data_IF_111354022919
#
_entry.id   IF_111354022919
#
_cell.length_a   1.000
_cell.length_b   1.000
_cell.length_c   1.000
_cell.angle_alpha   90.00
_cell.angle_beta   90.00
_cell.angle_gamma   90.00
#
_symmetry.space_group_name_H-M   'P 1'
#
loop_
_entity.id
_entity.type
_entity.pdbx_description
1 polymer ?
#
# COMPACT_ATOMS: atom_id res chain seq x y z
N UNK A 1 22.02 -15.95 -3.00
CA UNK A 1 20.79 -15.57 -3.48
C UNK A 1 19.82 -14.82 -2.14
N UNK A 2 19.36 -14.25 -2.27
CA UNK A 2 18.69 -13.08 -1.52
C UNK A 2 17.18 -13.80 -1.26
N UNK A 3 16.61 -14.10 0.09
CA UNK A 3 15.40 -15.31 -0.09
C UNK A 3 14.58 -14.23 -0.59
N UNK A 4 13.27 -15.41 -1.37
CA UNK A 4 12.15 -14.59 -2.11
C UNK A 4 11.03 -14.67 -1.15
N UNK A 5 10.97 -15.33 -0.15
CA UNK A 5 10.13 -15.87 1.00
C UNK A 5 10.67 -15.77 2.21
N UNK A 6 9.85 -15.31 3.23
CA UNK A 6 9.63 -15.00 4.35
C UNK A 6 10.16 -17.00 5.53
N UNK A 7 10.66 -16.86 6.37
CA UNK A 7 11.41 -17.96 6.66
C UNK A 7 10.75 -19.06 7.43
N UNK A 8 9.33 -17.93 8.38
CA UNK A 8 8.17 -18.89 8.75
C UNK A 8 7.00 -17.88 8.68
N UNK A 9 5.93 -18.91 8.42
CA UNK A 9 4.76 -17.97 7.90
C UNK A 9 3.76 -17.85 9.38
N UNK A 10 3.42 -16.82 9.62
CA UNK A 10 2.41 -16.62 10.34
C UNK A 10 1.13 -17.30 10.45
N UNK A 11 1.01 -17.91 11.69
CA UNK A 11 -0.33 -18.92 12.14
C UNK A 11 -1.57 -17.97 12.18
N UNK A 12 -2.94 -18.23 12.43
CA UNK A 12 -3.83 -17.93 11.79
C UNK A 12 -4.07 -17.37 13.08
N UNK A 13 -3.57 -17.96 14.80
CA UNK A 13 -3.95 -17.49 15.71
C UNK A 13 -2.86 -15.72 16.08
N UNK A 14 -1.23 -15.80 15.54
CA UNK A 14 -0.84 -14.64 15.55
C UNK A 14 -0.92 -13.57 14.66
N UNK A 15 -1.97 -13.82 13.62
CA UNK A 15 -2.91 -13.09 12.81
C UNK A 15 -4.01 -12.06 13.74
N UNK A 16 -4.28 -13.10 14.16
CA UNK A 16 -5.48 -12.46 15.46
C UNK A 16 -5.40 -12.08 16.28
N UNK A 17 -4.01 -12.58 16.89
CA UNK A 17 -3.53 -11.40 17.83
C UNK A 17 -2.81 -10.52 17.71
N UNK A 18 -2.43 -10.09 15.82
CA UNK A 18 -2.17 -9.07 15.94
C UNK A 18 -2.86 -7.72 15.52
N UNK A 19 -4.04 -8.16 15.64
CA UNK A 19 -5.20 -6.95 15.27
C UNK A 19 -5.19 -6.15 15.76
N UNK A 20 -5.45 -6.08 17.46
CA UNK A 20 -5.17 -4.85 18.15
C UNK A 20 -4.08 -3.96 18.28
N UNK A 21 -2.66 -4.40 17.35
CA UNK A 21 -1.93 -3.24 16.79
C UNK A 21 -2.02 -2.90 15.67
N UNK A 22 -2.72 -3.02 14.79
CA UNK A 22 -3.23 -2.49 13.72
C UNK A 22 -4.22 -1.67 13.98
N UNK A 23 -5.20 -1.74 14.81
CA UNK A 23 -6.60 -1.04 15.19
C UNK A 23 -6.17 0.18 15.86
N UNK A 24 -4.66 0.54 17.03
CA UNK A 24 -4.18 1.22 17.14
C UNK A 24 -2.94 2.35 16.22
N UNK A 25 -3.20 1.87 15.25
CA UNK A 25 -2.97 2.81 14.29
C UNK A 25 -3.40 4.23 13.77
N UNK A 26 -2.54 5.15 14.01
CA UNK A 26 -3.07 6.56 13.73
C UNK A 26 -4.33 7.04 12.65
N UNK A 27 -4.95 7.74 13.20
CA UNK A 27 -6.39 7.67 12.20
C UNK A 27 -5.91 8.99 11.36
N UNK A 28 -5.30 9.97 11.64
CA UNK A 28 -6.10 11.40 11.15
C UNK A 28 -4.05 11.90 10.59
N UNK A 29 -3.17 11.73 11.21
CA UNK A 29 -1.57 11.87 11.09
C UNK A 29 -1.06 10.44 10.63
N UNK A 30 -0.52 10.30 9.92
CA UNK A 30 0.54 8.87 9.86
C UNK A 30 1.85 9.09 9.51
N UNK A 31 2.61 8.38 9.04
CA UNK A 31 3.84 8.74 8.49
C UNK A 31 4.54 7.49 7.44
N UNK A 32 5.55 8.04 5.72
CA UNK A 32 5.53 7.31 5.16
C UNK A 32 6.83 6.58 5.77
N UNK A 33 6.68 5.07 5.92
CA UNK A 33 7.66 4.16 6.09
C UNK A 33 8.47 3.55 5.19
N UNK A 34 7.95 3.26 3.88
CA UNK A 34 8.63 2.63 3.22
C UNK A 34 8.25 2.91 1.68
N UNK A 35 9.04 3.67 0.82
CA UNK A 35 8.57 3.73 -0.77
C UNK A 35 9.84 2.59 -1.75
N UNK A 36 8.63 2.32 -2.65
CA UNK A 36 9.07 1.28 -3.28
C UNK A 36 9.03 1.48 -4.67
N UNK A 37 9.30 0.80 -5.78
CA UNK A 37 9.99 1.08 -7.39
C UNK A 37 9.29 -0.39 -7.77
N UNK A 38 8.72 -0.77 -8.73
CA UNK A 38 8.61 -1.82 -9.44
C UNK A 38 9.28 -1.73 -10.62
N UNK A 39 10.15 -1.46 -11.27
CA UNK A 39 10.57 -1.08 -12.43
C UNK A 39 10.71 -2.56 -13.67
N UNK A 40 10.59 -3.56 -12.94
CA UNK A 40 10.31 -4.76 -13.93
C UNK A 40 9.55 -5.77 -13.20
N UNK A 41 8.60 -6.58 -14.11
CA UNK A 41 7.95 -7.94 -13.80
C UNK A 41 8.91 -8.75 -12.46
N UNK A 42 8.77 -8.55 -11.52
CA UNK A 42 9.76 -9.35 -10.01
C UNK A 42 10.47 -8.28 -9.31
N UNK A 43 11.15 -6.91 -10.42
CA UNK A 43 12.05 -6.30 -9.44
C UNK A 43 11.18 -5.49 -8.73
N UNK A 44 11.98 -4.91 -7.50
CA UNK A 44 11.82 -4.06 -6.96
C UNK A 44 13.03 -3.26 -6.34
N UNK A 45 12.52 -2.05 -6.04
CA UNK A 45 13.59 -0.64 -5.92
C UNK A 45 13.29 0.27 -5.24
N UNK A 46 14.05 -0.07 -3.59
CA UNK A 46 13.81 0.95 -2.37
C UNK A 46 14.25 2.01 -2.48
N UNK A 47 13.42 3.41 -2.08
CA UNK A 47 13.62 4.58 -2.26
C UNK A 47 13.85 5.42 -1.57
N UNK A 48 14.31 6.29 -1.19
CA UNK A 48 14.60 7.38 -0.02
C UNK A 48 13.83 8.24 -0.85
N UNK A 49 13.30 8.73 -2.14
CA UNK A 49 12.39 9.86 -2.06
C UNK A 49 11.92 9.18 -3.83
N UNK A 50 10.34 9.19 -3.52
CA UNK A 50 9.39 8.86 -4.88
C UNK A 50 8.79 9.89 -5.46
N UNK A 51 8.76 10.00 -6.46
CA UNK A 51 8.28 11.27 -7.43
C UNK A 51 6.51 10.67 -7.77
N UNK A 52 5.62 11.26 -7.67
CA UNK A 52 4.04 10.56 -7.90
C UNK A 52 3.88 11.90 -9.09
N UNK A 53 3.05 11.12 -10.01
CA UNK A 53 2.35 12.30 -10.76
C UNK A 53 1.02 11.72 -11.72
N UNK A 54 0.49 12.25 -11.65
CA UNK A 54 -1.16 11.98 -12.37
C UNK A 54 -0.91 11.42 -13.53
N UNK A 55 0.09 11.69 -14.12
CA UNK A 55 0.19 10.39 -15.83
C UNK A 55 0.81 9.42 -15.47
N UNK A 56 1.77 9.05 -14.17
CA UNK A 56 2.77 7.65 -14.24
C UNK A 56 2.59 7.24 -13.12
N UNK A 57 1.73 7.35 -11.64
CA UNK A 57 1.77 7.12 -10.70
C UNK A 57 2.68 7.29 -9.98
N UNK A 58 3.54 6.44 -9.30
CA UNK A 58 5.11 6.54 -8.93
C UNK A 58 6.17 6.44 -10.15
N UNK A 59 6.79 7.65 -10.42
CA UNK A 59 7.38 7.78 -11.54
C UNK A 59 8.93 6.34 -11.61
N UNK A 60 8.82 5.30 -12.92
CA UNK A 60 9.62 4.46 -12.99
C UNK A 60 8.94 3.27 -12.65
N UNK A 61 7.73 3.91 -11.68
CA UNK A 61 7.10 1.87 -11.56
C UNK A 61 6.14 1.50 -12.88
N UNK A 62 6.07 0.33 -12.80
CA UNK A 62 5.44 -0.39 -14.48
C UNK A 62 4.15 -0.19 -14.14
N UNK A 63 3.26 0.35 -13.17
CA UNK A 63 2.04 0.42 -13.58
C UNK A 63 1.21 0.77 -15.09
N UNK A 64 2.03 1.95 -15.78
CA UNK A 64 1.29 2.75 -16.76
C UNK A 64 1.34 0.93 -18.13
N UNK A 65 2.11 0.33 -17.57
CA UNK A 65 2.80 -0.60 -18.37
C UNK A 65 1.49 -1.77 -18.36
N UNK A 66 0.86 -1.83 -17.35
CA UNK A 66 0.41 -2.76 -17.01
C UNK A 66 -1.59 -2.71 -17.04
N UNK A 67 -1.62 -3.35 -18.70
CA UNK A 67 -2.97 -3.45 -19.06
C UNK A 67 -4.08 -3.93 -17.83
N UNK A 68 -5.07 -3.51 -17.88
CA UNK A 68 -6.58 -3.96 -17.01
C UNK A 68 -7.99 -4.33 -17.79
N UNK A 69 -7.83 -5.21 -16.93
CA UNK A 69 -9.42 -5.49 -17.74
C UNK A 69 -10.84 -4.91 -17.18
N UNK A 70 -10.58 -4.34 -16.75
CA UNK A 70 -11.23 -3.05 -16.05
C UNK A 70 -11.88 -1.52 -17.26
N UNK A 71 -10.38 -1.66 -17.95
CA UNK A 71 -10.81 -0.23 -18.74
C UNK A 71 -11.13 -1.35 -20.41
N UNK A 72 -12.08 -0.37 -21.39
CA UNK A 72 -12.62 -0.84 -22.41
C UNK A 72 -11.16 -1.22 -23.44
N UNK A 73 -10.16 -0.37 -23.33
CA UNK A 73 -9.38 -0.20 -24.18
C UNK A 73 -8.26 -1.16 -23.72
N UNK A 74 -8.37 -1.79 -22.67
CA UNK A 74 -7.08 -2.50 -22.15
C UNK A 74 -6.30 -2.21 -21.41
N UNK A 75 -6.32 -0.49 -21.07
CA UNK A 75 -4.71 0.33 -20.93
C UNK A 75 -4.97 -0.21 -19.13
N UNK A 76 -3.90 0.76 -18.61
CA UNK A 76 -3.76 0.54 -16.91
C UNK A 76 -4.94 1.31 -16.64
N UNK A 77 -5.44 0.98 -15.58
CA UNK A 77 -6.90 1.66 -15.03
C UNK A 77 -6.62 2.93 -14.17
N UNK A 78 -7.05 4.05 -14.16
CA UNK A 78 -6.61 5.69 -13.23
C UNK A 78 -6.70 5.26 -12.09
N UNK A 79 -7.39 4.68 -11.55
CA UNK A 79 -8.25 4.76 -10.39
C UNK A 79 -7.28 3.94 -9.80
N UNK A 80 -6.10 3.22 -10.15
CA UNK A 80 -5.54 2.14 -9.79
C UNK A 80 -3.89 1.93 -9.57
N UNK A 81 -3.73 3.17 -9.91
CA UNK A 81 -1.76 3.84 -10.14
C UNK A 81 -1.25 3.73 -9.01
N UNK A 82 -1.29 3.70 -7.95
CA UNK A 82 -0.80 3.34 -6.48
C UNK A 82 -1.72 2.14 -5.64
N UNK A 83 -0.37 1.31 -5.07
CA UNK A 83 -0.78 0.30 -3.86
C UNK A 83 -0.40 1.38 -3.20
N UNK A 84 -1.14 1.13 -1.67
CA UNK A 84 -0.94 1.73 -0.48
C UNK A 84 -1.17 0.12 0.67
N UNK A 85 0.12 0.20 0.95
CA UNK A 85 -0.19 -1.06 2.00
C UNK A 85 -0.05 -0.33 3.83
N UNK A 86 -0.52 -1.29 4.89
CA UNK A 86 -0.51 -0.91 6.13
C UNK A 86 1.26 -1.56 6.41
N UNK A 87 2.31 -0.12 7.12
CA UNK A 87 3.54 -0.63 7.40
C UNK A 87 3.52 -1.56 8.44
N UNK A 88 2.76 -1.59 9.59
CA UNK A 88 2.48 -2.54 10.65
C UNK A 88 1.84 -4.13 10.01
N UNK A 89 1.37 -4.03 9.23
CA UNK A 89 1.12 -5.23 8.32
C UNK A 89 2.28 -5.73 7.86
N UNK A 90 2.68 -5.20 6.83
CA UNK A 90 4.10 -6.02 6.42
C UNK A 90 5.14 -6.27 6.78
N UNK A 91 5.61 -5.42 7.70
CA UNK A 91 6.93 -5.41 8.90
C UNK A 91 6.26 -7.61 9.96
N UNK A 92 4.95 -7.00 10.38
CA UNK A 92 4.51 -8.34 11.13
C UNK A 92 4.79 -9.05 10.20
N UNK A 93 4.42 -9.74 8.86
CA UNK A 93 4.24 -10.80 7.77
C UNK A 93 6.12 -11.01 7.98
N UNK A 94 6.46 -9.92 6.92
CA UNK A 94 7.44 -10.32 6.34
C UNK A 94 9.02 -10.62 7.71
N UNK A 95 9.31 -10.17 8.85
CA UNK A 95 9.61 -10.47 9.46
C UNK A 95 11.33 -10.24 9.59
N UNK A 96 11.57 -9.76 8.44
CA UNK A 96 13.35 -8.92 7.81
C UNK A 96 12.88 -8.12 6.78
N UNK A 97 13.20 -6.85 7.08
CA UNK A 97 12.92 -5.81 6.25
C UNK A 97 13.31 -5.57 4.98
N UNK A 98 14.31 -6.98 4.39
CA UNK A 98 14.25 -7.11 2.91
C UNK A 98 13.62 -7.41 2.16
N UNK A 99 12.35 -7.96 3.18
CA UNK A 99 10.91 -9.11 2.31
C UNK A 99 9.95 -8.18 2.12
N UNK A 100 10.07 -7.09 3.07
CA UNK A 100 8.69 -6.03 2.96
C UNK A 100 8.50 -5.54 1.52
N UNK A 101 9.23 -5.00 1.11
CA UNK A 101 9.21 -4.91 -0.75
C UNK A 101 8.28 -5.74 -1.86
N UNK A 102 8.31 -6.89 -0.90
CA UNK A 102 8.25 -8.22 -1.84
C UNK A 102 6.65 -8.34 -1.44
N UNK A 103 5.72 -7.65 -1.04
CA UNK A 103 4.40 -7.62 -0.89
C UNK A 103 3.92 -6.96 -2.21
N UNK A 104 4.78 -6.18 -2.44
CA UNK A 104 4.42 -5.27 -4.19
C UNK A 104 3.87 -4.10 -4.31
N UNK A 105 4.12 -3.44 -3.22
CA UNK A 105 3.11 -2.25 -2.82
C UNK A 105 4.21 -0.90 -3.13
N UNK A 106 3.35 0.40 -3.97
CA UNK A 106 4.37 1.48 -4.07
C UNK A 106 4.63 2.56 -2.65
N UNK A 107 3.71 2.51 -1.82
CA UNK A 107 3.71 2.89 -0.23
C UNK A 107 3.42 2.13 0.58
N UNK A 108 4.00 2.51 1.46
CA UNK A 108 3.67 2.01 3.23
C UNK A 108 3.47 3.15 4.38
N UNK A 109 2.46 2.73 4.82
CA UNK A 109 2.43 3.63 5.87
C UNK A 109 1.97 3.07 6.72
N UNK A 110 2.38 3.82 8.05
CA UNK A 110 1.94 4.05 9.56
C UNK A 110 0.66 4.67 9.56
N UNK A 111 -0.38 4.03 9.24
CA UNK A 111 -1.40 5.04 9.06
C UNK A 111 -3.01 3.88 9.07
N UNK A 112 -3.84 4.07 9.59
CA UNK A 112 -5.08 3.41 10.03
C UNK A 112 -5.92 3.34 8.10
N UNK A 113 -5.65 2.42 7.54
CA UNK A 113 -6.10 2.40 6.15
C UNK A 113 -7.62 1.81 6.07
N UNK A 114 -7.97 1.59 7.46
CA UNK A 114 -9.88 0.71 7.24
C UNK A 114 -10.63 1.87 6.42
N UNK A 115 -11.59 0.86 5.90
CA UNK A 115 -12.96 1.66 5.37
C UNK A 115 -13.66 2.71 5.67
N UNK A 116 -13.41 2.15 7.48
CA UNK A 116 -14.35 3.43 8.38
C UNK A 116 -13.49 4.57 8.43
N UNK A 117 -11.97 4.74 8.47
CA UNK A 117 -11.16 5.55 8.85
C UNK A 117 -10.70 6.25 7.01
N UNK A 118 -10.83 6.00 6.18
CA UNK A 118 -10.24 6.16 4.81
C UNK A 118 -11.83 5.57 3.86
N UNK A 119 -12.47 6.37 3.95
CA UNK A 119 -13.83 6.15 2.87
C UNK A 119 -12.94 5.98 1.70
N UNK A 120 -13.85 5.98 0.68
CA UNK A 120 -13.55 6.33 -0.93
C UNK A 120 -13.56 7.83 -1.13
N UNK A 121 -12.72 8.39 -1.72
CA UNK A 121 -12.51 9.53 -2.14
C UNK A 121 -11.66 10.57 -1.14
N UNK A 122 -11.33 9.76 -0.09
CA UNK A 122 -10.58 10.70 1.32
C UNK A 122 -8.81 10.72 0.22
N UNK A 123 -8.45 12.32 0.76
CA UNK A 123 -7.41 12.61 0.36
C UNK A 123 -6.56 12.41 1.44
N UNK A 124 -5.43 12.16 1.08
CA UNK A 124 -3.58 11.73 1.69
C UNK A 124 -2.72 12.74 1.11
N UNK A 125 -2.52 13.69 2.05
CA UNK A 125 -1.28 15.03 1.79
C UNK A 125 -0.36 14.33 2.85
N UNK A 126 0.87 14.43 1.59
CA UNK A 126 2.30 14.30 1.86
C UNK A 126 3.40 15.76 2.31
N UNK A 127 3.45 15.26 3.33
CA UNK A 127 4.46 16.38 3.60
C UNK A 127 3.75 17.40 4.84
N UNK A 128 3.74 18.82 4.60
CA UNK A 128 2.82 20.31 5.12
C UNK A 128 1.60 20.09 4.82
N UNK A 129 0.81 20.24 5.53
CA UNK A 129 -0.98 19.20 5.24
C UNK A 129 -1.52 20.94 4.65
N UNK A 130 -1.30 21.96 5.36
CA UNK A 130 -1.07 23.52 4.59
C UNK A 130 -0.70 23.65 2.86
N UNK A 131 0.47 23.10 2.78
CA UNK A 131 1.56 23.13 1.69
C UNK A 131 1.46 21.59 0.85
N UNK A 132 1.19 20.75 0.70
CA UNK A 132 1.66 19.80 0.90
C UNK A 132 2.31 19.37 -0.56
N UNK A 133 3.58 18.52 -0.37
CA UNK A 133 4.09 18.40 -1.54
C UNK A 133 3.65 17.08 -2.37
N UNK A 134 2.99 16.64 -2.00
CA UNK A 134 2.20 15.75 -3.08
C UNK A 134 0.72 15.05 -2.58
N UNK A 135 -0.40 14.50 -3.02
CA UNK A 135 -1.81 14.51 -2.87
C UNK A 135 -2.30 13.07 -3.58
N UNK A 136 -2.29 12.05 -3.20
CA UNK A 136 -2.94 10.83 -3.49
C UNK A 136 -4.54 10.76 -2.85
N UNK A 137 -5.43 10.47 -4.04
CA UNK A 137 -7.26 9.96 -3.21
C UNK A 137 -7.11 8.06 -3.10
N UNK A 138 -7.68 7.92 -2.29
CA UNK A 138 -8.08 6.67 -2.43
C UNK A 138 -9.28 5.93 -3.05
N UNK A 139 -9.40 5.53 -3.57
CA UNK A 139 -10.12 5.11 -5.22
C UNK A 139 -11.22 3.37 -4.41
N UNK A 140 -12.28 3.68 -4.96
CA UNK A 140 -13.83 2.66 -4.81
C UNK A 140 -12.31 1.19 -5.24
N UNK A 141 -11.74 1.13 -6.01
CA UNK A 141 -10.92 -0.07 -6.39
C UNK A 141 -10.20 -0.84 -5.44
N UNK A 142 -11.06 -2.19 -5.51
CA UNK A 142 -10.25 -3.00 -4.36
C UNK A 142 -9.19 -3.34 -4.50
N UNK A 143 -7.85 -3.79 -3.83
CA UNK A 143 -6.44 -3.96 -3.56
C UNK A 143 -6.82 -5.35 -3.00
N UNK A 144 -6.82 -6.61 -3.82
CA UNK A 144 -6.57 -7.60 -3.23
C UNK A 144 -5.15 -8.61 -3.41
N UNK A 145 -5.02 -9.68 -2.39
CA UNK A 145 -4.15 -10.38 -2.43
C UNK A 145 -3.86 -11.10 -3.90
N UNK A 146 -2.72 -11.42 -4.14
CA UNK A 146 -2.76 -12.29 -5.33
C UNK A 146 -1.32 -13.67 -5.27
N UNK A 147 -1.21 -14.59 -6.11
CA UNK A 147 -0.23 -15.52 -6.21
C UNK A 147 0.95 -15.60 -5.36
N UNK A 148 1.82 -14.61 -5.86
CA UNK A 148 2.97 -13.90 -5.14
C UNK A 148 2.68 -13.83 -3.67
N UNK A 149 1.47 -13.12 -3.03
CA UNK A 149 1.81 -12.98 -1.96
C UNK A 149 1.30 -13.97 -1.05
N UNK A 150 1.05 -15.02 -1.36
CA UNK A 150 0.74 -16.40 -0.78
C UNK A 150 2.54 -17.14 -1.59
N UNK A 151 2.82 -17.00 -2.00
CA UNK A 151 4.03 -17.16 -2.18
C UNK A 151 5.11 -17.24 -1.28
N UNK A 152 5.07 -15.47 -0.84
CA UNK A 152 6.16 -15.15 -0.04
C UNK A 152 5.71 -14.68 1.33
N UNK A 153 4.36 -14.91 2.08
CA UNK A 153 3.55 -14.77 3.09
C UNK A 153 2.77 -15.83 3.88
N UNK A 154 3.20 -16.82 2.47
CA UNK A 154 1.73 -18.11 3.05
C UNK A 154 0.52 -17.62 2.57
N UNK A 155 -0.09 -19.01 2.81
CA UNK A 155 -1.49 -18.94 2.25
C UNK A 155 -2.63 -18.24 3.65
N UNK A 156 -2.36 -18.64 4.71
CA UNK A 156 -3.16 -18.24 5.80
C UNK A 156 -3.28 -16.40 6.05
N UNK A 157 -1.76 -15.62 5.76
CA UNK A 157 -1.56 -14.39 5.53
C UNK A 157 -2.77 -13.91 4.37
N UNK A 158 -2.75 -14.41 3.31
CA UNK A 158 -3.68 -14.25 1.84
C UNK A 158 -5.08 -14.38 2.71
N UNK A 159 -5.53 -15.37 3.40
CA UNK A 159 -6.54 -15.77 3.76
C UNK A 159 -7.57 -14.53 4.93
N UNK A 160 -6.44 -14.38 5.72
CA UNK A 160 -6.27 -13.07 6.65
C UNK A 160 -7.00 -12.05 6.27
N UNK A 161 -6.14 -10.96 5.19
CA UNK A 161 -5.89 -10.14 4.74
C UNK A 161 -7.10 -9.83 3.93
N UNK A 162 -7.72 -11.03 3.32
CA UNK A 162 -8.82 -11.29 2.41
C UNK A 162 -9.63 -11.43 3.30
N UNK A 163 -9.92 -11.59 4.54
CA UNK A 163 -10.93 -12.49 5.16
C UNK A 163 -11.99 -11.08 5.51
N UNK A 164 -12.88 -11.97 6.26
CA UNK A 164 -14.26 -11.01 7.28
C UNK A 164 -13.37 -9.90 8.15
N UNK A 165 -12.31 -9.86 8.92
CA UNK A 165 -11.60 -8.86 9.37
C UNK A 165 -10.85 -8.00 8.69
N UNK A 166 -9.86 -8.40 7.60
CA UNK A 166 -8.85 -8.13 7.08
C UNK A 166 -9.41 -7.26 5.89
N UNK A 167 -10.57 -7.40 5.49
CA UNK A 167 -11.51 -6.54 4.19
C UNK A 167 -12.23 -5.36 4.44
N UNK A 168 -12.80 -5.05 5.99
CA UNK A 168 -12.90 -3.76 6.53
C UNK A 168 -11.71 -3.18 6.50
N UNK A 169 -10.45 -3.59 7.27
CA UNK A 169 -9.23 -2.68 7.61
C UNK A 169 -8.32 -2.42 6.43
N UNK A 170 -8.86 -3.72 5.03
CA UNK A 170 -7.91 -3.30 4.60
C UNK A 170 -6.47 -3.16 4.47
N UNK A 171 -6.17 -4.50 5.25
CA UNK A 171 -5.12 -5.15 5.29
C UNK A 171 -4.01 -5.59 4.16
N UNK A 172 -4.72 -5.99 3.27
CA UNK A 172 -4.01 -6.21 1.90
C UNK A 172 -3.39 -4.78 1.04
N UNK A 173 -4.05 -3.41 1.86
CA UNK A 173 -4.01 -2.45 1.33
C UNK A 173 -5.04 -1.79 0.62
N UNK A 174 -5.00 -0.80 -0.19
CA UNK A 174 -5.62 0.14 -1.09
C UNK A 174 -5.06 0.94 -2.23
N UNK A 175 -6.25 1.24 -3.63
CA UNK A 175 -5.43 1.65 -4.51
C UNK A 175 -5.88 2.90 -3.96
N UNK A 176 -5.30 3.85 -4.68
CA UNK A 176 -4.86 5.37 -5.35
C UNK A 176 -4.95 5.84 -6.33
N UNK A 177 -5.37 7.07 -6.39
CA UNK A 177 -4.89 7.82 -7.63
C UNK A 177 -3.90 9.29 -6.95
N UNK A 178 -3.27 9.50 -8.06
CA UNK A 178 -2.39 10.80 -7.79
C UNK A 178 -3.30 11.96 -8.54
N UNK A 179 -3.65 12.86 -7.36
CA UNK A 179 -4.38 13.95 -7.04
C UNK A 179 -3.88 15.07 -7.63
N UNK A 180 -2.08 15.61 -7.04
CA UNK A 180 -1.18 16.14 -7.07
C UNK A 180 -0.07 15.96 -6.89
N UNK A 181 0.77 16.24 -7.91
CA UNK A 181 2.24 15.51 -8.47
C UNK A 181 3.03 16.43 -7.16
N UNK A 182 4.51 15.67 -7.17
CA UNK A 182 5.19 16.16 -6.30
C UNK A 182 5.90 14.94 -5.57
N UNK A 183 7.27 15.55 -4.49
CA UNK A 183 7.64 14.48 -4.12
C UNK A 183 7.24 13.34 -2.95
N UNK A 184 7.52 12.65 -1.97
CA UNK A 184 7.20 12.00 -1.49
C UNK A 184 8.45 11.19 -0.99
N UNK A 185 8.56 11.13 0.51
CA UNK A 185 10.19 11.03 1.40
C UNK A 185 9.54 9.87 2.60
N UNK A 186 10.88 9.04 2.35
CA UNK A 186 10.59 8.13 4.21
C UNK A 186 10.96 8.92 5.01
N UNK A 187 9.57 8.61 5.96
CA UNK A 187 9.08 10.03 7.21
C UNK A 187 8.60 10.73 6.88
N UNK A 188 8.18 11.47 5.85
CA UNK A 188 7.23 12.26 5.65
C UNK A 188 6.07 12.13 6.50
N UNK A 189 5.19 13.06 6.68
CA UNK A 189 3.89 13.04 7.72
C UNK A 189 2.58 12.71 7.03
N UNK A 190 1.86 12.15 6.52
CA UNK A 190 0.78 12.22 5.91
C UNK A 190 -0.49 12.29 6.83
N UNK A 191 -0.94 13.43 6.71
CA UNK A 191 -2.51 13.64 6.82
C UNK A 191 -3.74 13.72 5.94
N UNK A 192 -4.23 13.12 6.84
CA UNK A 192 -5.85 12.51 6.19
C UNK A 192 -7.03 14.27 5.99
N UNK A 193 -7.43 13.93 4.92
CA UNK A 193 -8.54 14.45 4.76
C UNK A 193 -9.83 13.82 4.12
N UNK A 194 -10.80 13.69 4.78
CA UNK A 194 -11.80 13.27 4.42
C UNK A 194 -13.00 13.87 3.83
N UNK A 195 -13.66 13.38 3.14
CA UNK A 195 -14.73 14.32 2.45
C UNK A 195 -15.88 14.49 3.41
N UNK A 196 -16.13 15.44 3.28
CA UNK A 196 -17.42 15.85 4.12
C UNK A 196 -18.67 15.94 3.85
#
# INVERSE_FOLDING_TARGET
MAPTRVAHYRTPEELAEFLPTLDATAKDRGTVKLIVRRPAVGEREVLGVGRLDPAYGLQGDTWIERGSKRTSDGSSHPDMQLNVMSHPMVEFLAQDPALEPLAGDQLYLDLDLSQDNLPEWTLLLFGDPDAPGAVIQVTDQPHTGCKKFVERFGPEAMRFVNGKDGRPRRLRGLNARVTQAGEVRVGDTVTVRRAG
#
